data_IF_191914949191
#
_entry.id   IF_191914949191
#
_cell.length_a   1.000
_cell.length_b   1.000
_cell.length_c   1.000
_cell.angle_alpha   90.00
_cell.angle_beta   90.00
_cell.angle_gamma   90.00
#
_symmetry.space_group_name_H-M   'P 1'
#
loop_
_entity.id
_entity.type
_entity.pdbx_description
1 polymer ?
#
# COMPACT_ATOMS: atom_id res chain seq x y z
N UNK A 1 9.09 -27.40 19.41
CA UNK A 1 7.54 -28.14 18.57
C UNK A 1 7.33 -29.90 19.38
N UNK A 2 8.30 -30.51 18.68
CA UNK A 2 8.28 -32.15 19.86
C UNK A 2 8.38 -32.23 20.70
N UNK A 3 9.03 -31.36 21.79
CA UNK A 3 9.31 -31.17 23.17
C UNK A 3 7.87 -30.55 23.71
N UNK A 4 7.33 -30.22 22.86
CA UNK A 4 6.11 -29.24 23.72
C UNK A 4 4.59 -30.24 23.08
N UNK A 5 4.79 -31.29 22.04
CA UNK A 5 3.90 -31.53 21.80
C UNK A 5 3.32 -30.92 20.61
N UNK A 6 3.79 -30.23 19.90
CA UNK A 6 2.52 -29.51 18.89
C UNK A 6 2.26 -29.65 17.89
N UNK A 7 1.17 -29.94 17.01
CA UNK A 7 0.64 -31.16 15.74
C UNK A 7 0.21 -30.02 14.83
N UNK A 8 -0.20 -28.51 15.33
CA UNK A 8 -0.90 -28.10 14.90
C UNK A 8 0.17 -26.72 14.88
N UNK A 9 0.48 -25.79 13.74
CA UNK A 9 0.74 -24.59 14.09
C UNK A 9 0.39 -23.69 12.95
N UNK A 10 -0.43 -22.70 13.50
CA UNK A 10 -1.25 -21.27 12.69
C UNK A 10 0.14 -20.03 13.10
N UNK A 11 0.55 -19.52 11.52
CA UNK A 11 1.76 -18.66 11.20
C UNK A 11 0.51 -17.30 10.77
N UNK A 12 0.91 -16.03 11.61
CA UNK A 12 -0.08 -15.04 10.91
C UNK A 12 1.23 -13.86 10.70
N UNK A 13 0.69 -13.37 9.56
CA UNK A 13 2.32 -12.67 9.02
C UNK A 13 1.67 -12.19 7.57
N UNK A 14 3.36 -11.23 6.83
CA UNK A 14 2.96 -10.83 5.66
C UNK A 14 3.75 -12.44 4.95
N UNK A 15 4.56 -11.52 3.61
CA UNK A 15 4.60 -12.78 2.92
C UNK A 15 6.08 -13.57 3.37
N UNK A 16 7.04 -12.84 3.78
CA UNK A 16 8.19 -13.75 4.17
C UNK A 16 7.85 -14.59 5.52
N UNK A 17 6.93 -13.92 6.75
CA UNK A 17 6.54 -14.97 7.25
C UNK A 17 5.53 -16.29 6.83
N UNK A 18 4.60 -16.24 5.38
CA UNK A 18 4.11 -17.44 4.78
C UNK A 18 5.03 -18.42 4.01
N UNK A 19 5.95 -17.60 3.14
CA UNK A 19 6.75 -18.22 2.75
C UNK A 19 7.55 -19.21 3.37
N UNK A 20 8.13 -18.39 4.68
CA UNK A 20 9.14 -19.50 5.48
C UNK A 20 8.15 -20.53 6.45
N UNK A 21 6.75 -20.04 6.43
CA UNK A 21 5.96 -21.23 6.92
C UNK A 21 5.95 -22.54 5.51
N UNK A 22 5.90 -21.92 4.19
CA UNK A 22 6.00 -23.14 3.13
C UNK A 22 6.93 -23.75 3.41
N UNK A 23 8.64 -22.82 3.88
CA UNK A 23 9.72 -23.68 3.52
C UNK A 23 9.55 -24.52 5.33
N UNK A 24 8.80 -24.15 6.20
CA UNK A 24 9.48 -25.21 7.22
C UNK A 24 8.36 -26.51 6.86
N UNK A 25 7.07 -26.61 5.81
CA UNK A 25 5.85 -27.82 6.12
C UNK A 25 7.29 -28.12 4.91
N UNK A 26 7.63 -28.00 3.65
CA UNK A 26 8.36 -28.52 2.93
C UNK A 26 9.71 -29.53 3.83
N UNK A 27 10.35 -29.16 4.85
CA UNK A 27 11.33 -29.59 5.56
C UNK A 27 10.89 -30.48 6.23
N UNK A 28 9.94 -30.40 6.89
CA UNK A 28 9.24 -31.33 7.68
C UNK A 28 8.71 -32.83 7.00
N UNK A 29 8.24 -32.41 5.78
CA UNK A 29 7.58 -33.34 5.00
C UNK A 29 8.78 -34.58 4.74
N UNK A 30 9.47 -33.57 4.27
CA UNK A 30 11.19 -34.41 3.89
C UNK A 30 11.74 -35.62 5.42
N UNK A 31 11.13 -34.57 6.14
CA UNK A 31 12.23 -35.33 7.52
C UNK A 31 11.65 -36.07 8.20
N UNK A 32 9.95 -36.30 7.24
CA UNK A 32 9.19 -37.46 7.71
C UNK A 32 8.37 -37.11 9.26
N UNK A 33 8.45 -36.06 9.67
CA UNK A 33 7.55 -35.14 10.53
C UNK A 33 6.51 -34.94 10.13
N UNK A 34 5.44 -35.17 10.89
CA UNK A 34 3.98 -34.30 10.82
C UNK A 34 4.05 -32.86 11.68
N UNK A 35 3.86 -32.19 11.08
CA UNK A 35 3.00 -30.78 11.70
C UNK A 35 2.31 -30.03 10.75
N UNK A 36 0.96 -30.03 11.12
CA UNK A 36 -0.08 -29.42 10.39
C UNK A 36 0.36 -28.10 10.26
N UNK A 37 0.56 -26.88 9.13
CA UNK A 37 0.50 -25.73 9.13
C UNK A 37 -0.26 -24.68 8.25
N UNK A 38 -1.09 -24.19 9.25
CA UNK A 38 -2.12 -23.19 8.47
C UNK A 38 -1.44 -21.73 8.89
N UNK A 39 -1.33 -21.02 7.63
CA UNK A 39 -0.99 -19.30 7.40
C UNK A 39 -2.15 -18.72 7.25
N UNK A 40 -1.96 -17.59 7.86
CA UNK A 40 -2.98 -16.49 7.46
C UNK A 40 -2.19 -15.31 7.28
N UNK A 41 -2.77 -14.74 5.52
CA UNK A 41 -2.07 -13.60 4.84
C UNK A 41 -2.15 -12.67 5.60
N UNK A 42 -1.43 -11.83 6.98
CA UNK A 42 -1.75 -10.72 7.25
C UNK A 42 -0.62 -9.16 7.03
N UNK A 43 -0.97 -8.64 6.17
CA UNK A 43 0.04 -7.85 5.63
C UNK A 43 -0.57 -6.71 5.30
N UNK A 44 -0.33 -4.86 4.90
CA UNK A 44 -0.98 -3.73 5.07
C UNK A 44 -0.76 -3.40 3.03
N UNK A 45 0.31 -4.14 2.85
CA UNK A 45 0.80 -4.03 1.95
C UNK A 45 -0.08 -4.75 0.57
N UNK A 46 -0.62 -5.82 0.77
CA UNK A 46 -1.28 -6.82 -0.50
C UNK A 46 -0.54 -7.51 -1.35
N UNK A 47 0.44 -8.06 -0.58
CA UNK A 47 1.61 -8.14 -2.20
C UNK A 47 1.55 -10.06 -1.95
N UNK A 48 0.50 -10.70 -1.41
CA UNK A 48 1.03 -12.17 -1.33
C UNK A 48 0.33 -12.74 -2.24
N UNK A 49 1.55 -13.34 -3.20
CA UNK A 49 0.37 -14.39 -4.30
C UNK A 49 -0.08 -15.49 -4.00
N UNK A 50 -0.95 -16.06 -4.37
CA UNK A 50 -1.97 -15.87 -5.16
C UNK A 50 -3.21 -15.03 -3.92
N UNK A 51 -3.30 -14.53 -3.08
CA UNK A 51 -4.16 -13.80 -2.03
C UNK A 51 -4.43 -12.87 -2.78
N UNK A 52 -6.34 -12.53 -3.18
CA UNK A 52 -6.55 -11.55 -3.35
C UNK A 52 -6.70 -10.16 -2.57
N UNK A 53 -6.78 -10.59 -1.42
CA UNK A 53 -6.93 -9.59 -0.51
C UNK A 53 -6.18 -10.27 0.86
N UNK A 54 -5.37 -9.24 1.48
CA UNK A 54 -4.80 -9.84 2.65
C UNK A 54 -5.31 -8.95 3.83
N UNK A 55 -5.14 -9.85 5.27
CA UNK A 55 -6.42 -9.27 6.68
C UNK A 55 -5.29 -7.47 7.03
N UNK A 56 -5.91 -6.59 7.25
CA UNK A 56 -5.10 -5.71 7.37
C UNK A 56 -5.03 -4.76 6.19
N UNK A 57 -5.71 -4.69 5.18
CA UNK A 57 -5.11 -3.88 4.30
C UNK A 57 -6.03 -2.98 3.83
N UNK A 58 -7.34 -3.64 3.62
CA UNK A 58 -8.26 -2.36 3.07
C UNK A 58 -8.19 -1.57 5.00
N UNK A 59 -8.32 -2.01 5.92
CA UNK A 59 -8.16 -1.25 7.11
C UNK A 59 -7.02 -0.35 7.07
N UNK A 60 -5.82 -0.57 6.40
CA UNK A 60 -4.45 0.02 6.62
C UNK A 60 -5.48 1.60 5.68
N UNK A 61 -5.86 1.23 4.36
CA UNK A 61 -6.20 1.98 3.69
C UNK A 61 -7.29 3.32 3.23
N UNK A 62 -8.22 2.84 4.78
CA UNK A 62 -9.21 3.91 5.19
C UNK A 62 -8.77 4.28 6.17
N UNK A 63 -7.80 3.89 6.91
CA UNK A 63 -6.85 4.70 7.93
C UNK A 63 -6.29 5.94 7.19
N UNK A 64 -5.42 5.71 6.42
CA UNK A 64 -4.62 6.31 5.58
C UNK A 64 -5.42 7.32 5.16
N UNK A 65 -6.68 7.24 4.28
CA UNK A 65 -7.56 8.39 4.12
C UNK A 65 -8.09 8.95 5.09
N UNK A 66 -8.10 8.71 6.18
CA UNK A 66 -8.94 9.85 7.45
C UNK A 66 -7.83 10.36 7.84
N UNK A 67 -6.41 9.59 7.74
CA UNK A 67 -5.05 10.28 8.26
C UNK A 67 -4.76 11.69 7.51
N UNK A 68 -5.13 11.43 5.78
CA UNK A 68 -5.17 12.59 5.23
C UNK A 68 -6.48 13.72 4.70
N UNK A 69 -7.36 13.19 5.55
CA UNK A 69 -8.29 13.87 5.65
C UNK A 69 -8.52 14.99 6.81
N UNK A 70 -7.60 15.06 8.02
CA UNK A 70 -7.21 16.35 8.71
C UNK A 70 -5.78 17.07 8.04
N UNK A 71 -4.92 16.01 7.44
CA UNK A 71 -3.82 17.12 6.70
C UNK A 71 -4.31 18.06 5.95
N UNK A 72 -5.27 17.12 5.08
CA UNK A 72 -5.53 18.49 3.23
C UNK A 72 -6.18 19.93 4.11
N UNK A 73 -6.82 20.06 5.23
CA UNK A 73 -6.86 21.34 5.71
C UNK A 73 -6.00 22.14 6.18
N UNK A 74 -4.95 21.89 6.08
CA UNK A 74 -3.64 23.12 5.73
C UNK A 74 -3.56 23.49 4.43
N UNK A 75 -4.65 23.04 3.29
CA UNK A 75 -4.30 23.79 2.07
C UNK A 75 -5.46 25.42 2.51
N UNK A 76 -6.01 25.18 3.57
CA UNK A 76 -6.64 26.93 3.84
C UNK A 76 -5.76 27.81 4.15
N UNK A 77 -4.41 27.00 5.22
CA UNK A 77 -3.88 27.50 5.80
C UNK A 77 -2.40 28.82 4.77
N UNK A 78 -2.40 28.32 4.03
CA UNK A 78 -1.33 29.12 3.07
C UNK A 78 -1.62 29.15 1.24
N UNK A 79 -0.86 29.77 1.01
CA UNK A 79 -1.17 30.14 -0.83
C UNK A 79 -0.04 28.57 -1.29
N UNK A 80 -0.62 28.27 -2.46
CA UNK A 80 0.41 27.50 -3.16
C UNK A 80 0.64 26.12 -2.78
N UNK A 81 0.14 25.41 -2.59
CA UNK A 81 0.23 24.38 -1.10
C UNK A 81 0.67 23.09 -2.03
N UNK A 82 2.00 22.91 -1.53
CA UNK A 82 2.12 21.04 -1.92
C UNK A 82 2.06 20.40 -0.54
N UNK A 83 1.18 19.06 -1.21
CA UNK A 83 0.74 17.84 -0.12
C UNK A 83 1.31 16.83 -0.72
N UNK A 84 2.39 16.22 0.22
CA UNK A 84 2.80 14.49 -0.48
C UNK A 84 2.33 13.59 0.91
N UNK A 85 1.91 12.84 0.61
CA UNK A 85 1.02 11.82 1.64
C UNK A 85 2.05 10.85 0.87
N UNK A 86 2.97 10.39 1.72
CA UNK A 86 3.98 8.89 1.88
C UNK A 86 3.25 7.82 2.77
N UNK A 87 2.86 6.91 1.69
CA UNK A 87 2.27 5.60 2.23
C UNK A 87 3.20 4.44 2.26
N UNK A 88 2.66 3.47 2.95
CA UNK A 88 3.61 2.13 2.64
C UNK A 88 3.17 1.26 1.37
N UNK A 89 4.07 0.56 0.55
CA UNK A 89 4.20 -0.16 -0.03
C UNK A 89 5.22 0.17 -0.93
N UNK A 90 6.15 -0.82 -0.49
CA UNK A 90 7.29 -0.70 -1.30
C UNK A 90 7.66 -1.17 -3.03
N UNK A 91 7.14 -2.49 -2.80
CA UNK A 91 7.11 -2.87 -4.05
C UNK A 91 5.63 -3.15 -4.77
N UNK A 92 4.63 -2.69 -4.02
CA UNK A 92 3.17 -2.24 -4.07
C UNK A 92 2.30 -1.57 -4.20
N UNK A 93 1.90 -0.80 -4.74
CA UNK A 93 0.89 0.33 -5.02
C UNK A 93 -0.33 -0.19 -4.53
N UNK A 94 -0.77 -0.71 -4.08
CA UNK A 94 -2.27 -1.31 -4.00
C UNK A 94 -2.58 -0.31 -2.90
N UNK A 95 -2.23 -0.23 -1.63
CA UNK A 95 -2.16 0.47 -0.35
C UNK A 95 -2.04 2.13 -0.21
N UNK A 96 -1.60 2.32 -1.52
CA UNK A 96 -1.65 3.98 -2.17
C UNK A 96 -2.92 4.31 -2.62
N UNK A 97 -2.96 3.66 -3.50
CA UNK A 97 -4.05 3.91 -4.53
C UNK A 97 -5.22 3.63 -3.71
N UNK A 98 -5.46 2.41 -3.02
CA UNK A 98 -6.80 1.98 -2.38
C UNK A 98 -7.12 2.91 -1.19
N UNK A 99 -5.56 3.74 -0.54
CA UNK A 99 -5.59 4.80 0.35
C UNK A 99 -6.47 6.29 -0.21
N UNK A 100 -5.45 6.33 -1.66
CA UNK A 100 -6.46 7.45 -2.43
C UNK A 100 -8.32 7.29 -2.82
N UNK A 101 -8.45 6.61 -3.13
CA UNK A 101 -9.59 5.48 -3.50
C UNK A 101 -10.37 5.78 -2.49
N UNK A 102 -10.29 5.10 -0.93
CA UNK A 102 -11.43 5.63 -0.11
C UNK A 102 -10.98 6.95 0.47
N UNK A 103 -10.20 8.23 0.17
CA UNK A 103 -9.91 9.68 0.41
C UNK A 103 -11.12 10.39 -0.21
N UNK A 104 -11.26 9.57 -1.89
CA UNK A 104 -11.82 10.32 -3.07
C UNK A 104 -13.11 10.08 -2.45
N UNK A 105 -13.78 8.80 -2.17
CA UNK A 105 -15.02 8.27 -1.11
C UNK A 105 -15.54 9.52 -0.30
N UNK A 106 -14.40 9.58 0.48
CA UNK A 106 -14.96 10.26 1.88
C UNK A 106 -15.19 12.21 1.38
N UNK A 107 -14.70 12.50 0.13
CA UNK A 107 -14.74 13.68 -0.26
C UNK A 107 -16.33 13.72 -0.89
N UNK A 108 -16.72 12.32 -1.29
CA UNK A 108 -18.39 12.57 -1.65
C UNK A 108 -19.19 13.38 -0.93
N UNK A 109 -18.97 12.74 0.21
CA UNK A 109 -19.92 12.95 1.96
C UNK A 109 -19.78 14.68 2.33
N UNK A 110 -18.80 15.31 1.67
CA UNK A 110 -18.53 16.63 2.12
C UNK A 110 -19.32 18.21 1.54
N UNK A 111 -19.63 18.91 2.16
CA UNK A 111 -20.29 20.18 1.96
C UNK A 111 -19.07 20.94 1.37
N UNK A 112 -19.29 21.55 0.07
CA UNK A 112 -18.23 22.35 -0.40
C UNK A 112 -19.15 23.73 -0.57
N UNK A 113 -18.80 25.20 -0.33
CA UNK A 113 -18.86 26.39 -0.82
C UNK A 113 -18.37 26.84 -1.88
N UNK A 114 -18.21 26.91 -2.66
CA UNK A 114 -17.40 27.66 -3.66
C UNK A 114 -17.32 28.83 -3.61
N UNK A 115 -18.68 29.64 -3.28
CA UNK A 115 -18.34 31.44 -3.01
C UNK A 115 -17.43 31.49 -2.31
N UNK A 116 -16.62 30.80 -1.14
CA UNK A 116 -15.92 30.82 0.21
C UNK A 116 -14.20 30.34 -0.31
N UNK A 117 -14.30 29.90 -2.00
CA UNK A 117 -13.14 29.16 -2.30
C UNK A 117 -13.03 27.97 -1.69
N UNK A 118 -14.20 27.55 -1.07
CA UNK A 118 -14.26 26.10 -0.45
C UNK A 118 -14.62 24.92 -1.68
N UNK A 119 -13.97 24.84 -2.37
CA UNK A 119 -14.17 23.87 -3.42
C UNK A 119 -13.36 22.44 -3.70
N UNK A 120 -13.93 21.49 -4.42
CA UNK A 120 -14.19 19.57 -3.96
C UNK A 120 -12.55 19.84 -4.56
N UNK A 121 -11.90 20.43 -5.47
CA UNK A 121 -10.39 20.77 -6.16
C UNK A 121 -9.49 20.93 -5.36
N UNK A 122 -9.82 21.79 -4.30
CA UNK A 122 -8.72 21.58 -3.14
C UNK A 122 -8.62 20.80 -2.28
N UNK A 123 -9.01 20.09 -2.16
CA UNK A 123 -9.70 18.53 -1.33
C UNK A 123 -9.10 17.38 -2.15
N UNK A 124 -9.26 17.52 -3.41
CA UNK A 124 -9.26 16.56 -4.30
C UNK A 124 -7.95 15.72 -4.26
N UNK A 125 -7.67 14.49 -4.46
CA UNK A 125 -6.33 13.88 -5.14
C UNK A 125 -6.16 14.54 -6.59
N UNK A 126 -4.63 14.78 -6.91
CA UNK A 126 -4.23 15.81 -7.68
C UNK A 126 -3.00 14.57 -8.40
N UNK A 127 -2.34 13.53 -7.82
CA UNK A 127 -1.69 12.80 -8.32
C UNK A 127 -1.19 10.97 -7.51
N UNK A 128 -1.15 10.20 -8.22
CA UNK A 128 -0.97 8.74 -7.07
C UNK A 128 0.32 8.48 -8.21
N UNK A 129 1.25 8.09 -7.23
CA UNK A 129 2.67 7.74 -7.82
C UNK A 129 2.86 6.34 -7.12
N UNK A 130 2.52 5.71 -8.08
CA UNK A 130 2.98 4.09 -7.08
C UNK A 130 3.85 3.12 -7.92
N UNK A 131 5.21 2.24 -7.60
CA UNK A 131 5.84 1.37 -8.09
C UNK A 131 5.66 0.69 -9.00
N UNK A 132 4.27 0.47 -10.37
CA UNK A 132 3.92 -0.08 -11.31
C UNK A 132 4.06 0.60 -11.97
N UNK A 133 4.05 1.81 -11.90
CA UNK A 133 3.96 3.38 -13.04
C UNK A 133 4.81 3.31 -13.20
N UNK A 134 5.70 4.01 -14.40
CA UNK A 134 6.70 5.09 -14.71
C UNK A 134 6.33 6.31 -14.91
N UNK A 135 7.16 7.23 -14.07
CA UNK A 135 6.56 8.55 -14.11
C UNK A 135 7.28 9.70 -15.16
N UNK A 136 6.82 10.54 -16.12
CA UNK A 136 7.19 11.15 -16.86
C UNK A 136 7.13 12.51 -16.11
N UNK A 137 8.27 13.05 -15.30
CA UNK A 137 8.29 13.94 -14.69
C UNK A 137 8.14 15.45 -15.44
N UNK A 138 8.25 15.50 -16.57
CA UNK A 138 8.26 16.46 -17.33
C UNK A 138 6.39 16.35 -17.82
N UNK A 139 5.92 15.80 -18.15
CA UNK A 139 4.68 15.79 -18.66
C UNK A 139 4.16 16.16 -17.00
N UNK A 140 4.26 15.09 -16.04
CA UNK A 140 3.42 15.31 -14.81
C UNK A 140 3.44 16.53 -14.28
N UNK A 141 4.82 17.76 -14.00
CA UNK A 141 5.00 18.91 -13.91
C UNK A 141 3.91 20.04 -14.15
N UNK A 142 3.87 19.62 -16.15
CA UNK A 142 3.11 20.54 -16.73
C UNK A 142 1.84 20.51 -16.19
N UNK A 143 1.20 19.17 -16.33
CA UNK A 143 -0.03 18.81 -15.52
C UNK A 143 -0.27 19.30 -14.07
N UNK A 144 0.57 19.23 -13.07
CA UNK A 144 0.31 19.64 -11.84
C UNK A 144 0.54 21.46 -11.51
N UNK A 145 1.12 21.78 -12.35
CA UNK A 145 1.18 23.22 -12.47
C UNK A 145 -0.35 23.71 -12.65
N UNK A 146 -0.32 23.47 -13.88
CA UNK A 146 -2.24 23.72 -14.07
C UNK A 146 -3.23 23.96 -12.98
N UNK A 147 -2.90 22.58 -12.13
CA UNK A 147 -4.08 22.29 -10.56
C UNK A 147 -3.28 23.41 -9.74
N UNK A 148 -2.10 23.36 -10.13
CA UNK A 148 -1.78 24.62 -8.65
C UNK A 148 -2.29 25.80 -9.09
N UNK A 149 -2.31 26.36 -10.30
CA UNK A 149 -2.57 27.68 -10.37
C UNK A 149 -3.57 28.06 -11.07
N UNK A 150 -4.67 26.50 -10.66
CA UNK A 150 -6.27 26.84 -10.92
C UNK A 150 -6.66 26.22 -9.36
N UNK A 151 -6.32 25.89 -8.31
CA UNK A 151 -6.68 25.35 -7.07
C UNK A 151 -6.04 25.90 -6.05
N UNK A 152 -4.41 26.49 -6.27
CA UNK A 152 -3.58 27.36 -5.14
C UNK A 152 -3.38 25.96 -4.91
N UNK A 153 -3.44 24.94 -4.77
CA UNK A 153 -2.82 23.62 -4.29
C UNK A 153 -2.26 22.34 -5.12
N UNK A 154 -1.89 21.30 -4.74
CA UNK A 154 -1.54 20.03 -5.56
C UNK A 154 -1.33 18.87 -3.66
N UNK A 155 -2.00 18.03 -4.23
CA UNK A 155 -2.30 16.99 -3.06
C UNK A 155 -1.65 15.80 -4.07
N UNK A 156 -0.49 15.00 -3.64
CA UNK A 156 0.02 13.65 -4.36
C UNK A 156 0.10 12.47 -3.40
N UNK A 157 -0.58 11.48 -3.67
CA UNK A 157 -0.39 10.19 -3.14
C UNK A 157 0.83 9.73 -3.61
N UNK A 158 1.58 8.77 -2.75
CA UNK A 158 2.97 8.67 -3.08
C UNK A 158 2.94 7.40 -2.12
N UNK A 159 3.67 6.00 -3.07
CA UNK A 159 4.40 5.10 -2.52
C UNK A 159 5.21 5.30 -2.13
N UNK A 160 5.60 4.59 -1.18
CA UNK A 160 7.18 4.96 -0.71
C UNK A 160 8.42 4.34 -1.92
N UNK A 161 7.90 3.41 -2.34
CA UNK A 161 8.68 2.72 -3.63
C UNK A 161 8.44 3.55 -4.69
N UNK A 162 7.57 4.19 -4.98
CA UNK A 162 7.42 4.90 -6.15
C UNK A 162 8.58 5.40 -6.78
N UNK A 163 9.06 5.98 -8.10
CA UNK A 163 10.33 6.35 -8.58
C UNK A 163 11.62 5.53 -8.66
N UNK A 164 11.69 4.22 -7.58
CA UNK A 164 12.64 4.04 -7.44
C UNK A 164 14.17 4.16 -7.95
N UNK A 165 13.88 3.63 -9.17
CA UNK A 165 14.82 3.04 -9.96
C UNK A 165 15.45 5.04 -10.41
N UNK A 166 14.64 5.61 -10.43
CA UNK A 166 15.09 7.33 -10.98
C UNK A 166 15.64 7.54 -9.85
N UNK A 167 15.05 7.83 -8.30
CA UNK A 167 15.91 7.82 -7.46
C UNK A 167 17.83 7.35 -7.17
N UNK A 168 17.44 6.36 -7.43
CA UNK A 168 18.65 5.03 -7.17
C UNK A 168 19.41 5.65 -8.07
N UNK A 169 19.33 6.14 -9.66
CA UNK A 169 20.07 6.31 -10.94
C UNK A 169 20.95 7.91 -10.42
N UNK A 170 19.98 8.36 -10.05
CA UNK A 170 20.73 10.09 -9.42
C UNK A 170 21.36 10.11 -8.43
N UNK A 171 21.07 9.16 -7.22
CA UNK A 171 22.14 9.23 -6.36
C UNK A 171 23.33 8.80 -6.62
N UNK A 172 23.19 7.54 -7.91
CA UNK A 172 24.71 7.05 -8.10
C UNK A 172 25.28 7.38 -9.31
N UNK A 173 24.79 8.47 -10.29
CA UNK A 173 25.13 9.48 -11.18
C UNK A 173 25.56 10.75 -10.37
N UNK A 174 25.31 10.90 -8.90
CA UNK A 174 26.02 12.15 -7.84
C UNK A 174 27.07 11.33 -7.35
N UNK A 175 27.63 10.44 -7.75
CA UNK A 175 28.54 9.43 -6.84
C UNK A 175 28.40 8.93 -5.69
N UNK A 176 27.16 8.99 -4.85
CA UNK A 176 26.33 8.97 -4.04
C UNK A 176 26.47 7.48 -4.02
N UNK A 177 26.38 6.85 -2.55
CA UNK A 177 26.01 5.20 -2.33
C UNK A 177 24.54 4.93 -1.97
N UNK A 178 24.18 4.10 -2.70
CA UNK A 178 22.96 3.86 -2.00
C UNK A 178 22.71 2.77 -0.94
N UNK A 179 22.20 3.52 0.12
CA UNK A 179 22.08 2.60 1.64
C UNK A 179 20.97 1.16 1.02
N UNK A 180 21.48 0.05 1.90
CA UNK A 180 20.86 -1.45 1.52
C UNK A 180 20.67 -1.94 2.17
N UNK A 181 20.01 -2.39 3.32
CA UNK A 181 19.49 -3.47 4.35
C UNK A 181 20.42 -4.81 3.78
N UNK A 182 20.51 -6.14 5.07
CA UNK A 182 21.27 -7.13 4.98
C UNK A 182 20.87 -8.18 3.40
N UNK A 183 19.44 -7.69 3.06
CA UNK A 183 18.94 -8.48 2.26
C UNK A 183 19.15 -8.03 0.75
N UNK A 184 19.90 -6.54 0.90
CA UNK A 184 20.27 -6.04 -0.38
C UNK A 184 18.85 -5.13 -1.02
N UNK A 185 17.91 -4.83 0.37
CA UNK A 185 17.02 -3.99 -0.73
C UNK A 185 17.40 -2.66 0.17
N UNK A 186 16.73 -1.67 -1.13
CA UNK A 186 17.09 0.15 -1.25
C UNK A 186 16.55 0.18 0.37
N UNK A 187 17.56 0.97 1.19
CA UNK A 187 16.72 1.16 2.64
C UNK A 187 15.71 2.64 2.53
N UNK A 188 14.71 2.24 2.47
CA UNK A 188 13.79 3.76 1.48
C UNK A 188 13.79 5.18 3.00
N UNK A 189 14.34 4.42 4.48
CA UNK A 189 14.31 5.35 5.27
C UNK A 189 15.34 6.31 5.51
N UNK A 190 16.03 5.91 4.93
CA UNK A 190 17.48 6.83 4.81
C UNK A 190 17.38 7.49 3.16
N UNK A 191 16.74 7.16 2.07
CA UNK A 191 16.71 7.97 0.65
C UNK A 191 15.72 8.91 0.76
N UNK A 192 14.26 8.96 1.58
CA UNK A 192 13.53 9.76 1.98
C UNK A 192 12.75 9.86 0.67
N UNK A 193 12.37 9.07 0.20
CA UNK A 193 11.27 9.21 -1.59
C UNK A 193 10.15 10.76 -0.94
N UNK A 194 9.85 10.93 -0.19
CA UNK A 194 8.66 12.11 -0.17
C UNK A 194 9.64 13.39 -0.78
N UNK A 195 10.82 13.06 0.30
CA UNK A 195 11.71 14.61 0.57
C UNK A 195 12.10 14.59 -1.36
N UNK A 196 12.74 13.79 -2.24
CA UNK A 196 13.06 13.62 -3.15
C UNK A 196 11.62 14.37 -4.19
N UNK A 197 10.63 13.42 -3.82
CA UNK A 197 9.67 14.21 -4.90
C UNK A 197 9.23 15.89 -4.34
N UNK A 198 9.25 16.03 -3.23
CA UNK A 198 9.21 17.33 -2.69
C UNK A 198 10.22 18.64 -3.22
N UNK A 199 11.41 17.58 -3.65
CA UNK A 199 12.41 18.47 -3.95
C UNK A 199 12.24 18.92 -5.63
N UNK A 200 11.58 17.92 -6.69
CA UNK A 200 11.75 17.99 -7.71
C UNK A 200 10.18 18.53 -8.17
N UNK A 201 9.40 19.03 -7.31
CA UNK A 201 8.22 19.42 -7.80
C UNK A 201 7.98 20.97 -6.84
N UNK A 202 8.75 20.98 -5.89
CA UNK A 202 8.25 22.22 -5.01
C UNK A 202 8.36 23.58 -6.18
N UNK A 203 9.54 23.40 -6.90
CA UNK A 203 9.91 24.56 -7.25
C UNK A 203 9.53 24.91 -8.68
N UNK A 204 9.16 23.55 -9.19
CA UNK A 204 8.48 23.32 -10.63
C UNK A 204 7.05 23.95 -10.29
N UNK A 205 6.77 23.56 -9.58
CA UNK A 205 4.94 24.27 -9.27
C UNK A 205 4.97 25.59 -8.44
N UNK A 206 5.96 26.11 -8.15
CA UNK A 206 5.87 27.16 -7.21
C UNK A 206 4.97 26.92 -6.41
N UNK A 207 5.55 26.28 -5.48
CA UNK A 207 4.67 25.87 -4.26
C UNK A 207 5.76 26.99 -3.20
N UNK A 208 4.75 27.88 -2.19
CA UNK A 208 4.99 28.26 -1.43
C UNK A 208 5.21 27.71 -0.76
N UNK A 209 4.38 26.61 0.10
CA UNK A 209 5.20 26.03 1.21
C UNK A 209 4.82 24.24 0.90
N UNK A 210 5.40 23.58 0.88
CA UNK A 210 5.28 21.84 0.92
C UNK A 210 5.41 21.37 2.01
N UNK A 211 4.52 20.44 2.32
CA UNK A 211 4.31 19.41 3.51
C UNK A 211 4.41 18.14 3.28
N UNK A 212 5.28 17.49 3.64
CA UNK A 212 5.93 15.81 3.73
C UNK A 212 5.01 15.05 4.91
N UNK A 213 3.92 14.24 4.49
CA UNK A 213 3.36 13.38 5.69
C UNK A 213 3.23 11.84 5.30
N UNK A 214 3.34 10.96 6.58
CA UNK A 214 3.52 9.43 6.49
C UNK A 214 2.82 9.36 6.76
N UNK A 215 1.67 8.37 7.02
CA UNK A 215 0.62 7.60 7.65
C UNK A 215 1.09 6.26 8.35
N UNK A 216 2.45 6.18 7.52
CA UNK A 216 2.98 4.26 8.13
C UNK A 216 2.55 3.83 9.45
N UNK A 217 2.96 4.20 10.59
CA UNK A 217 2.38 3.39 11.57
C UNK A 217 0.71 3.77 12.35
N UNK A 218 0.25 5.07 11.55
CA UNK A 218 -0.83 5.23 12.36
C UNK A 218 -2.12 4.42 11.51
N UNK A 219 -2.05 4.03 10.02
CA UNK A 219 -2.38 3.23 9.20
C UNK A 219 -2.15 1.87 9.34
N UNK A 220 -1.14 1.09 9.80
CA UNK A 220 -0.39 -0.17 10.04
C UNK A 220 -1.23 -0.46 11.68
N UNK A 221 -1.17 0.14 12.38
CA UNK A 221 -1.60 0.15 13.26
C UNK A 221 -2.90 0.25 13.91
N UNK A 222 -3.82 0.66 13.28
CA UNK A 222 -5.12 0.74 13.50
C UNK A 222 -5.73 -0.75 13.85
N UNK A 223 -7.24 0.09 14.69
CA UNK A 223 -7.66 -0.90 14.47
C UNK A 223 -8.77 -1.34 13.63
N UNK A 224 -9.01 -2.63 13.20
CA UNK A 224 -9.82 -3.13 12.23
C UNK A 224 -10.95 -2.68 12.32
N UNK A 225 -10.83 -2.36 10.73
CA UNK A 225 -12.18 -1.59 10.19
C UNK A 225 -13.76 -3.16 9.94
N UNK A 226 -14.69 -2.83 9.43
CA UNK A 226 -16.05 -4.21 9.65
C UNK A 226 -15.25 -4.75 8.32
N UNK A 227 -14.79 -4.13 7.03
CA UNK A 227 -14.47 -5.09 6.33
C UNK A 227 -13.37 -6.68 6.33
N UNK A 228 -12.33 -5.66 6.72
CA UNK A 228 -11.41 -6.94 7.51
C UNK A 228 -11.90 -7.98 8.91
N UNK A 229 -12.68 -7.08 9.42
CA UNK A 229 -12.77 -8.02 10.52
C UNK A 229 -14.02 -9.11 10.22
N UNK A 230 -14.47 -9.10 8.96
CA UNK A 230 -15.83 -9.86 8.62
C UNK A 230 -14.44 -11.05 7.77
N UNK A 231 -13.59 -10.67 7.01
CA UNK A 231 -12.52 -11.31 6.39
C UNK A 231 -11.83 -12.26 7.68
N UNK A 232 -11.39 -11.74 8.58
CA UNK A 232 -10.47 -12.29 9.46
C UNK A 232 -11.17 -13.08 10.73
N UNK A 233 -12.65 -12.55 10.66
CA UNK A 233 -13.39 -13.98 11.59
C UNK A 233 -13.52 -14.79 10.31
N UNK A 234 -14.15 -14.96 9.24
CA UNK A 234 -13.93 -16.12 8.58
C UNK A 234 -13.48 -17.20 7.93
N UNK A 235 -11.98 -16.31 8.15
CA UNK A 235 -10.63 -16.96 7.79
C UNK A 235 -9.80 -17.59 8.77
N UNK A 236 -10.02 -16.99 10.28
CA UNK A 236 -9.79 -18.01 11.16
C UNK A 236 -10.16 -18.80 11.62
N UNK A 237 -12.09 -18.75 11.73
CA UNK A 237 -13.15 -20.46 11.12
C UNK A 237 -12.06 -21.65 10.27
N UNK A 238 -12.23 -21.17 9.06
CA UNK A 238 -11.47 -22.06 8.50
C UNK A 238 -10.45 -22.50 8.70
N UNK A 239 -9.19 -21.74 8.95
CA UNK A 239 -8.19 -21.85 9.40
C UNK A 239 -8.13 -23.01 10.70
N UNK A 240 -8.34 -22.67 11.64
CA UNK A 240 -9.48 -23.52 13.02
C UNK A 240 -9.53 -24.81 12.10
N UNK A 241 -10.72 -24.68 11.47
CA UNK A 241 -11.35 -26.55 11.03
C UNK A 241 -10.10 -27.19 10.06
N UNK A 242 -9.26 -26.57 8.73
CA UNK A 242 -8.11 -26.94 8.25
C UNK A 242 -7.11 -28.03 9.33
N UNK A 243 -6.66 -26.65 10.44
CA UNK A 243 -5.78 -27.45 11.36
C UNK A 243 -6.41 -28.63 11.82
N UNK A 244 -7.63 -28.90 12.73
CA UNK A 244 -8.28 -30.25 12.91
C UNK A 244 -8.28 -31.12 12.12
N UNK A 245 -8.38 -31.05 10.51
CA UNK A 245 -8.44 -31.78 9.48
C UNK A 245 -7.00 -32.19 9.27
N UNK A 246 -5.86 -31.92 10.00
CA UNK A 246 -4.86 -32.36 9.22
C UNK A 246 -4.07 -31.50 8.02
N UNK A 247 -4.59 -30.67 7.56
CA UNK A 247 -4.56 -30.10 6.29
C UNK A 247 -3.94 -28.53 6.30
N UNK A 248 -2.33 -28.63 5.85
CA UNK A 248 -1.71 -27.59 5.46
C UNK A 248 -2.41 -27.11 4.33
N UNK A 249 -1.76 -25.26 4.91
CA UNK A 249 -1.87 -24.38 3.33
C UNK A 249 -2.26 -22.95 4.05
N UNK A 250 -2.55 -22.04 3.12
CA UNK A 250 -2.79 -20.67 3.67
C UNK A 250 -4.26 -20.29 3.36
N UNK A 251 -5.16 -19.75 4.86
CA UNK A 251 -6.29 -19.62 4.41
C UNK A 251 -6.45 -17.72 3.93
N UNK A 252 -7.07 -17.83 2.48
CA UNK A 252 -7.42 -16.53 1.98
C UNK A 252 -8.15 -16.79 0.79
N UNK A 253 -8.39 -15.36 0.41
CA UNK A 253 -9.08 -15.15 -0.98
C UNK A 253 -8.13 -15.68 -2.02
N UNK A 254 -8.65 -16.44 -2.74
CA UNK A 254 -7.81 -17.34 -3.90
C UNK A 254 -8.51 -16.69 -5.21
N UNK A 255 -7.20 -15.91 -6.08
CA UNK A 255 -7.14 -15.52 -7.19
C UNK A 255 -7.03 -16.24 -8.62
N UNK A 256 -6.58 -17.87 -7.89
CA UNK A 256 -6.53 -18.92 -8.87
C UNK A 256 -8.18 -19.57 -8.60
N UNK A 257 -8.93 -19.45 -7.84
CA UNK A 257 -10.79 -20.06 -7.83
C UNK A 257 -11.49 -18.78 -7.21
N UNK A 258 -11.40 -17.84 -8.58
CA UNK A 258 -12.36 -16.82 -8.61
C UNK A 258 -12.90 -16.11 -7.27
N UNK A 259 -11.82 -15.73 -6.74
CA UNK A 259 -11.62 -14.78 -5.30
C UNK A 259 -12.34 -15.14 -3.90
N UNK A 260 -12.23 -17.13 -4.33
CA UNK A 260 -13.37 -17.75 -3.17
C UNK A 260 -12.25 -17.89 -1.95
N UNK A 261 -12.89 -17.34 -0.86
CA UNK A 261 -11.88 -18.10 0.50
C UNK A 261 -11.97 -19.44 0.26
N UNK A 262 -10.60 -19.71 0.71
CA UNK A 262 -9.97 -21.24 0.18
C UNK A 262 -8.73 -21.49 1.25
N UNK A 263 -8.36 -23.18 1.44
CA UNK A 263 -7.28 -23.11 1.49
C UNK A 263 -6.07 -23.56 0.46
N UNK A 264 -5.19 -22.71 0.26
CA UNK A 264 -4.19 -22.54 -1.27
C UNK A 264 -3.35 -23.14 -0.48
N UNK A 265 -2.63 -24.07 -1.72
CA UNK A 265 -1.45 -24.72 -1.35
C UNK A 265 -0.63 -23.74 -1.15
N UNK A 266 0.64 -24.42 -0.17
CA UNK A 266 2.08 -23.58 -0.14
C UNK A 266 2.86 -23.66 -0.47
N UNK A 267 2.85 -24.49 -1.61
CA UNK A 267 3.59 -24.41 -2.68
C UNK A 267 3.45 -23.11 -3.89
N UNK A 268 2.37 -22.55 -3.66
CA UNK A 268 1.99 -21.45 -4.71
C UNK A 268 2.26 -20.38 -4.26
N UNK A 269 2.46 -20.23 -2.43
CA UNK A 269 2.28 -18.84 -1.69
C UNK A 269 4.06 -17.84 -2.50
N UNK A 270 4.01 -16.86 -2.54
CA UNK A 270 5.03 -16.68 -2.66
C UNK A 270 4.84 -14.70 -2.56
N UNK A 271 5.97 -14.11 -2.21
CA UNK A 271 5.48 -12.43 -2.04
C UNK A 271 6.11 -11.67 -3.18
N UNK A 272 6.18 -10.15 -3.29
CA UNK A 272 6.13 -9.57 -4.52
C UNK A 272 4.96 -9.35 -5.39
N UNK A 273 4.37 -9.50 -4.62
CA UNK A 273 2.51 -9.21 -5.80
C UNK A 273 2.82 -7.88 -6.00
N UNK A 274 2.58 -7.49 -7.55
CA UNK A 274 2.10 -6.22 -7.79
C UNK A 274 0.75 -5.75 -8.15
N UNK A 275 0.77 -4.95 -7.50
CA UNK A 275 -0.50 -4.36 -7.85
C UNK A 275 -1.57 -4.24 -9.35
N UNK A 276 -2.30 -4.85 -9.51
CA UNK A 276 -2.54 -4.88 -11.25
C UNK A 276 -3.61 -3.22 -11.24
N UNK A 277 -2.99 -2.45 -11.87
CA UNK A 277 -3.19 -1.50 -12.11
C UNK A 277 -4.16 -1.12 -13.46
N UNK A 278 -4.94 -2.39 -13.82
CA UNK A 278 -5.73 -2.27 -14.88
C UNK A 278 -7.03 -2.97 -14.04
N UNK A 279 -7.12 -2.83 -12.82
CA UNK A 279 -8.55 -2.82 -11.94
C UNK A 279 -8.87 -1.47 -12.19
N UNK A 280 -10.56 -1.60 -12.76
CA UNK A 280 -11.68 -0.63 -13.45
C UNK A 280 -11.56 0.95 -12.39
N UNK A 281 -11.91 0.30 -11.23
CA UNK A 281 -12.10 1.43 -10.14
C UNK A 281 -10.67 2.14 -9.74
N UNK A 282 -9.45 1.50 -10.24
CA UNK A 282 -8.21 2.28 -10.16
C UNK A 282 -8.18 2.91 -11.83
N UNK A 283 -8.35 2.88 -13.18
CA UNK A 283 -8.28 3.73 -13.80
C UNK A 283 -9.23 4.54 -14.04
N UNK A 284 -10.69 4.13 -13.69
CA UNK A 284 -11.88 5.28 -13.58
C UNK A 284 -11.28 6.39 -12.55
N UNK A 285 -10.41 5.93 -11.60
CA UNK A 285 -9.94 7.40 -10.39
C UNK A 285 -8.76 8.12 -11.40
N UNK A 286 -7.63 7.00 -11.68
CA UNK A 286 -6.54 7.98 -12.71
C UNK A 286 -7.45 8.90 -13.71
N UNK A 287 -8.37 8.83 -14.86
CA UNK A 287 -9.04 9.37 -15.90
C UNK A 287 -9.60 10.48 -14.82
N UNK A 288 -10.53 10.36 -14.07
CA UNK A 288 -10.93 11.53 -13.43
C UNK A 288 -9.92 12.67 -12.59
N UNK A 289 -9.00 11.83 -12.25
CA UNK A 289 -7.90 12.85 -11.69
C UNK A 289 -6.94 14.12 -12.71
N UNK A 290 -7.27 13.20 -13.76
CA UNK A 290 -6.52 13.71 -15.50
C UNK A 290 -5.05 12.76 -15.52
N UNK A 291 -4.56 12.19 -14.54
CA UNK A 291 -3.43 11.34 -15.10
C UNK A 291 -3.28 9.82 -15.82
N UNK A 292 -2.28 10.16 -16.56
CA UNK A 292 -2.23 8.70 -17.70
C UNK A 292 -0.95 7.53 -17.09
#
# INVERSE_FOLDING_TARGET
MEKDNIDILHTIGGDDTNTMAAALAAHLEKSGKTLTVVGLPKTVDNDVIPVKQTLGAWTAAEQGARFFQNIVNENTTSRRQLIIHEVMGRHCGWLTAGTAYEYRKLLENNNYLPELFISKGRWDVHAVYIPERDIDFASETARLRKIMDSNDCVNIFLSEGAGMDTIVREIEAGGGKVPRDAFGHVRLDEINPGQWFAKQFSEALGADKTLIQKSGYFARSAKPGSRDLDLIKKSAFMAAEMGLKGKSGLVGLDENNEDKLGLIDLQLIQGGKEFDTSQSWFEIMMADIGQK
#
